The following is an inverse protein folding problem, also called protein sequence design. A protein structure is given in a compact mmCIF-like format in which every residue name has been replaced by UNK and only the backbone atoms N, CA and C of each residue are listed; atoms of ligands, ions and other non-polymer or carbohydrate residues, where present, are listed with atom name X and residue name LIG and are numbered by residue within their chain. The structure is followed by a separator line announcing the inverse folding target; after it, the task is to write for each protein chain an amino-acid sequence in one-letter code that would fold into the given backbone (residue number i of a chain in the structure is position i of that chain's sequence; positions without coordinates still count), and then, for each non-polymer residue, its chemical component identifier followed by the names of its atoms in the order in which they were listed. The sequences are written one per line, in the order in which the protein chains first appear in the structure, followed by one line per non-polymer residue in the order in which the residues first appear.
data_IF_247520104474
#
_entry.id   IF_247520104474
#
_cell.length_a   1.000
_cell.length_b   1.000
_cell.length_c   1.000
_cell.angle_alpha   90.00
_cell.angle_beta   90.00
_cell.angle_gamma   90.00
#
_symmetry.space_group_name_H-M   'P 1'
#
loop_
_entity.id
_entity.type
_entity.pdbx_description
1 polymer ?
#
# COMPACT_ATOMS: atom_id res chain seq x y z
N UNK A 1 -0.83 -15.54 16.81
CA UNK A 1 -1.55 -14.21 15.87
C UNK A 1 0.16 -13.39 16.70
N UNK A 2 0.60 -12.12 15.45
CA UNK A 2 1.75 -11.79 15.92
C UNK A 2 1.54 -10.53 15.26
N UNK A 3 2.28 -9.75 16.14
CA UNK A 3 1.96 -8.31 15.68
C UNK A 3 3.05 -7.15 15.61
N UNK A 4 3.23 -6.30 15.27
CA UNK A 4 3.93 -5.09 14.45
C UNK A 4 3.90 -3.89 15.00
N UNK A 5 4.91 -2.81 14.96
CA UNK A 5 4.24 -1.88 14.55
C UNK A 5 5.40 -0.93 14.23
N UNK A 6 5.57 0.57 13.44
CA UNK A 6 6.06 1.23 13.24
C UNK A 6 6.70 2.65 12.97
N UNK A 7 7.02 3.33 13.35
CA UNK A 7 6.95 4.01 13.91
C UNK A 7 7.75 5.31 13.45
N UNK A 8 6.96 7.00 13.18
CA UNK A 8 7.54 8.37 13.04
C UNK A 8 6.97 9.12 14.14
N UNK A 9 8.01 10.29 14.21
CA UNK A 9 7.70 11.35 15.07
C UNK A 9 5.96 11.57 15.03
N UNK A 10 5.47 11.57 13.65
CA UNK A 10 4.26 11.92 13.75
C UNK A 10 3.44 10.93 13.18
N UNK A 11 3.39 9.36 13.03
CA UNK A 11 2.70 8.79 12.22
C UNK A 11 3.04 7.11 13.00
N UNK A 12 1.93 6.15 12.96
CA UNK A 12 2.20 4.98 13.59
C UNK A 12 1.41 3.95 12.15
N UNK A 13 2.44 2.76 11.48
CA UNK A 13 1.43 1.85 11.31
C UNK A 13 1.57 0.42 12.00
N UNK A 14 0.70 -0.30 12.38
CA UNK A 14 0.30 -1.11 13.10
C UNK A 14 0.06 -2.83 12.13
N UNK A 15 0.76 -3.85 12.25
CA UNK A 15 0.49 -4.38 11.30
C UNK A 15 0.46 -5.95 12.37
N UNK A 16 -0.12 -6.69 11.97
CA UNK A 16 -0.70 -8.20 12.40
C UNK A 16 -0.55 -9.69 11.38
N UNK A 17 -0.23 -10.50 11.66
CA UNK A 17 -0.66 -11.59 11.41
C UNK A 17 -1.56 -12.51 11.47
N UNK A 18 -1.95 -13.64 11.17
CA UNK A 18 -2.62 -14.80 11.51
C UNK A 18 -2.10 -15.94 10.54
N UNK A 19 -1.16 -16.26 10.20
CA UNK A 19 -0.47 -17.39 9.51
C UNK A 19 -0.06 -16.69 8.17
N UNK A 20 -0.82 -15.64 7.38
CA UNK A 20 -0.39 -15.52 6.05
C UNK A 20 0.45 -13.93 5.87
N UNK A 21 -0.08 -13.66 4.99
CA UNK A 21 0.95 -12.35 4.50
C UNK A 21 0.24 -11.37 5.55
N UNK A 22 1.22 -10.42 6.55
CA UNK A 22 0.38 -9.34 7.27
C UNK A 22 0.02 -8.49 6.86
N UNK A 23 -1.04 -7.94 7.35
CA UNK A 23 -2.17 -6.91 7.57
C UNK A 23 -2.06 -5.69 8.04
N UNK A 24 -1.94 -4.39 7.45
CA UNK A 24 -2.01 -2.64 8.70
C UNK A 24 -3.64 -3.29 8.97
N UNK A 25 -3.42 -3.11 10.52
CA UNK A 25 -5.04 -3.16 11.35
C UNK A 25 -4.91 -1.52 11.84
N UNK A 26 -3.49 -0.57 12.03
CA UNK A 26 -3.96 0.98 11.83
C UNK A 26 -2.90 1.65 10.93
N UNK A 27 -2.86 2.22 10.41
CA UNK A 27 -1.95 3.43 9.50
C UNK A 27 -2.90 4.64 10.62
N UNK A 28 -2.11 5.59 11.00
CA UNK A 28 -2.26 7.03 11.67
C UNK A 28 -1.80 7.59 12.11
N UNK A 29 -2.04 8.56 13.29
CA UNK A 29 -0.88 9.70 14.06
C UNK A 29 -0.21 8.30 14.92
N UNK A 30 0.94 9.19 15.74
CA UNK A 30 1.64 8.79 16.50
C UNK A 30 0.48 7.36 17.50
N UNK A 31 1.15 6.18 17.66
CA UNK A 31 0.25 5.65 19.00
C UNK A 31 1.44 5.98 19.87
N UNK A 32 0.74 6.03 21.10
CA UNK A 32 1.61 5.63 22.44
C UNK A 32 2.63 4.36 22.42
N UNK A 33 3.85 4.58 22.90
CA UNK A 33 4.62 3.27 23.06
C UNK A 33 4.13 2.22 23.69
N UNK A 34 3.00 2.29 24.65
CA UNK A 34 2.54 1.65 25.63
C UNK A 34 1.18 0.54 25.12
N UNK A 35 0.74 1.50 23.53
CA UNK A 35 -0.45 0.83 22.85
C UNK A 35 -0.37 -1.00 22.98
N UNK A 36 -1.44 -1.37 23.14
CA UNK A 36 -2.32 -3.16 22.85
C UNK A 36 -2.30 -2.84 21.81
N UNK A 37 -0.96 -3.39 20.53
CA UNK A 37 -1.27 -3.87 19.19
C UNK A 37 -2.24 -5.23 19.35
N UNK A 38 -2.08 -6.05 20.43
CA UNK A 38 -3.45 -7.49 20.06
C UNK A 38 -4.70 -6.76 19.91
N UNK A 39 -4.61 -5.90 21.12
CA UNK A 39 -6.01 -5.25 21.26
C UNK A 39 -6.62 -4.77 19.71
N UNK A 40 -5.48 -4.09 19.59
CA UNK A 40 -6.02 -3.20 18.53
C UNK A 40 -6.09 -4.19 17.19
N UNK A 41 -4.80 -5.28 16.81
CA UNK A 41 -5.48 -6.07 16.22
C UNK A 41 -7.11 -6.48 16.05
N UNK A 42 -7.28 -7.33 17.05
CA UNK A 42 -8.25 -7.33 17.87
C UNK A 42 -9.75 -6.97 17.05
N UNK A 43 -10.13 -5.38 17.74
CA UNK A 43 -10.65 -4.53 17.13
C UNK A 43 -10.80 -4.22 15.81
N UNK A 44 -9.47 -4.45 14.92
CA UNK A 44 -10.09 -4.00 13.12
C UNK A 44 -10.67 -5.45 12.37
N UNK A 45 -10.90 -6.57 13.75
CA UNK A 45 -11.65 -7.54 12.60
C UNK A 45 -12.83 -7.66 12.65
N UNK A 46 -13.10 -7.77 11.50
CA UNK A 46 -14.41 -7.78 10.73
C UNK A 46 -15.63 -9.11 11.21
N UNK A 47 -17.11 -8.70 11.78
CA UNK A 47 -17.91 -9.77 11.59
C UNK A 47 -18.25 -10.50 10.44
N UNK A 48 -18.71 -12.02 10.32
CA UNK A 48 -19.00 -12.67 9.44
C UNK A 48 -20.46 -12.08 9.15
N UNK A 49 -20.90 -11.91 8.20
CA UNK A 49 -22.74 -11.59 8.08
C UNK A 49 -23.19 -12.99 7.14
N UNK A 50 -24.25 -12.89 6.86
CA UNK A 50 -25.12 -13.59 6.58
C UNK A 50 -24.74 -13.79 5.06
N UNK A 51 -24.42 -14.87 4.24
CA UNK A 51 -23.95 -15.12 2.47
C UNK A 51 -22.61 -15.29 2.73
N UNK A 52 -21.49 -14.64 3.21
CA UNK A 52 -20.11 -14.97 3.33
C UNK A 52 -19.79 -15.99 3.08
N UNK A 53 -18.19 -15.96 2.48
CA UNK A 53 -17.13 -17.44 2.49
C UNK A 53 -17.03 -17.35 4.05
N UNK A 54 -16.81 -18.89 4.33
CA UNK A 54 -16.40 -18.90 6.12
C UNK A 54 -15.12 -18.47 6.42
N UNK A 55 -14.51 -17.65 5.26
CA UNK A 55 -13.99 -16.20 6.31
C UNK A 55 -13.64 -14.88 5.62
N UNK A 56 -13.51 -13.59 5.88
CA UNK A 56 -12.75 -12.81 5.30
C UNK A 56 -11.89 -12.95 4.61
N UNK A 57 -11.57 -13.14 2.99
CA UNK A 57 -10.11 -12.79 2.88
C UNK A 57 -9.37 -11.68 3.51
N UNK A 58 -8.02 -11.73 3.79
CA UNK A 58 -7.16 -10.71 4.63
C UNK A 58 -7.02 -9.34 3.20
N UNK A 59 -6.94 -8.06 4.14
CA UNK A 59 -6.51 -7.48 2.98
C UNK A 59 -5.18 -7.04 3.43
N UNK A 60 -3.89 -7.64 3.00
CA UNK A 60 -2.53 -7.70 3.30
C UNK A 60 -1.87 -7.09 2.82
N UNK A 61 -0.63 -6.89 3.35
CA UNK A 61 0.34 -6.01 2.18
C UNK A 61 0.44 -6.41 0.91
N UNK A 62 0.10 -7.80 0.56
CA UNK A 62 -0.40 -8.08 -1.07
C UNK A 62 -1.73 -9.22 -0.72
N UNK A 63 -3.02 -8.97 -1.06
CA UNK A 63 -3.88 -9.64 -1.04
C UNK A 63 -3.88 -10.37 -2.85
N UNK A 64 -4.80 -11.78 -1.98
CA UNK A 64 -3.82 -12.98 -2.57
C UNK A 64 -5.51 -13.52 -3.51
N UNK A 65 -4.61 -14.06 -4.98
CA UNK A 65 -5.86 -14.41 -5.59
C UNK A 65 -6.39 -15.78 -5.36
N UNK A 66 -4.92 -16.38 -4.70
CA UNK A 66 -5.53 -17.88 -4.31
C UNK A 66 -6.40 -17.94 -2.76
N UNK A 67 -6.75 -16.81 -2.14
CA UNK A 67 -7.41 -16.94 -1.11
C UNK A 67 -8.72 -16.23 -1.18
N UNK A 68 -9.40 -16.10 -2.84
CA UNK A 68 -10.52 -15.61 -3.36
C UNK A 68 -11.04 -14.27 -2.53
N UNK A 69 -9.52 -13.51 -2.62
CA UNK A 69 -9.61 -11.87 -2.65
C UNK A 69 -9.95 -11.14 -3.64
N UNK A 70 -11.54 -10.72 -3.07
CA UNK A 70 -13.04 -10.33 -3.90
C UNK A 70 -12.60 -9.07 -4.94
N UNK A 71 -11.13 -8.29 -4.79
CA UNK A 71 -10.56 -7.10 -5.26
C UNK A 71 -9.37 -7.11 -5.99
N UNK A 72 -8.75 -6.37 -6.04
CA UNK A 72 -7.71 -6.19 -6.81
C UNK A 72 -6.35 -6.85 -6.12
N UNK A 73 -5.72 -8.01 -6.56
CA UNK A 73 -4.58 -8.90 -5.62
C UNK A 73 -3.67 -7.83 -5.80
N UNK A 74 -2.44 -7.67 -4.76
CA UNK A 74 -1.07 -7.27 -4.95
C UNK A 74 0.18 -8.08 -5.62
N UNK A 75 -0.70 -9.10 -6.27
CA UNK A 75 0.69 -9.74 -7.54
C UNK A 75 -0.66 -10.82 -8.28
N UNK A 76 0.12 -10.14 -9.43
CA UNK A 76 -0.77 -11.48 -10.92
C UNK A 76 0.27 -11.98 -11.51
N UNK A 77 0.72 -12.84 -11.26
CA UNK A 77 2.27 -13.91 -11.88
C UNK A 77 1.79 -15.13 -12.70
N UNK A 78 2.43 -15.81 -13.89
CA UNK A 78 2.70 -16.78 -14.19
C UNK A 78 3.79 -17.44 -14.32
N UNK A 79 3.65 -18.37 -14.55
CA UNK A 79 5.28 -19.31 -14.46
C UNK A 79 6.31 -19.11 -16.21
N UNK A 80 6.85 -19.59 -16.54
CA UNK A 80 7.60 -19.18 -17.69
C UNK A 80 6.98 -19.76 -19.14
N UNK A 81 5.94 -20.39 -19.15
CA UNK A 81 5.48 -20.72 -20.03
C UNK A 81 3.99 -20.11 -20.00
N UNK A 82 3.82 -19.05 -19.44
CA UNK A 82 2.29 -18.67 -19.05
C UNK A 82 1.13 -19.12 -18.42
N UNK A 83 1.11 -20.27 -17.61
CA UNK A 83 0.61 -20.58 -16.56
C UNK A 83 -0.05 -19.63 -15.62
N UNK A 84 -1.13 -19.38 -15.39
CA UNK A 84 -1.40 -18.61 -14.08
C UNK A 84 -1.23 -19.17 -12.75
N UNK A 85 -0.15 -18.64 -12.13
CA UNK A 85 -0.01 -19.13 -10.87
C UNK A 85 -0.71 -17.90 -9.28
N UNK A 86 -1.70 -18.87 -8.92
CA UNK A 86 -2.62 -18.46 -7.74
C UNK A 86 -1.42 -18.90 -5.80
N UNK A 87 -0.29 -17.85 -6.02
CA UNK A 87 0.53 -18.25 -4.81
C UNK A 87 -0.70 -18.12 -3.17
N UNK A 88 -0.39 -19.22 -2.48
CA UNK A 88 -0.67 -19.03 -0.92
C UNK A 88 0.41 -19.20 -0.33
N UNK A 89 0.47 -17.80 -0.11
CA UNK A 89 1.76 -17.25 1.28
C UNK A 89 1.38 -17.70 2.33
N UNK A 90 2.51 -18.15 3.66
CA UNK A 90 2.44 -18.51 5.05
C UNK A 90 3.48 -17.33 5.16
N UNK A 91 3.09 -16.58 6.31
CA UNK A 91 4.21 -15.75 6.91
C UNK A 91 5.59 -16.72 7.49
N UNK A 92 6.96 -16.35 7.49
CA UNK A 92 7.62 -16.87 7.93
C UNK A 92 8.20 -16.37 8.94
N UNK A 93 8.95 -15.00 8.90
CA UNK A 93 9.43 -14.41 9.58
C UNK A 93 9.26 -13.25 9.73
N UNK A 94 9.83 -12.58 10.71
CA UNK A 94 10.27 -10.57 10.48
C UNK A 94 11.17 -10.31 11.28
N UNK A 95 12.48 -9.92 10.58
CA UNK A 95 13.13 -9.32 10.95
C UNK A 95 13.24 -7.59 11.04
N UNK A 96 13.65 -7.31 12.69
CA UNK A 96 12.97 -6.08 13.26
C UNK A 96 14.70 -5.45 13.27
N UNK A 97 14.85 -3.92 13.39
CA UNK A 97 15.80 -3.39 13.53
C UNK A 97 15.58 -1.88 13.72
N UNK A 98 16.22 -1.02 14.52
CA UNK A 98 15.51 0.43 14.96
C UNK A 98 15.13 0.32 13.77
N UNK A 99 14.32 1.32 13.60
CA UNK A 99 13.60 2.02 12.22
C UNK A 99 12.98 1.50 11.21
N UNK A 100 13.20 -0.36 11.40
CA UNK A 100 12.82 -0.98 10.15
C UNK A 100 12.50 -2.24 10.30
N UNK A 101 11.59 -2.06 9.67
CA UNK A 101 10.72 -3.92 9.73
C UNK A 101 10.68 -4.86 8.22
N UNK A 102 11.61 -5.69 8.23
CA UNK A 102 11.49 -6.37 7.33
C UNK A 102 9.92 -8.00 7.23
N UNK A 103 9.40 -8.08 6.51
CA UNK A 103 8.65 -9.18 6.43
C UNK A 103 8.06 -10.02 5.76
N UNK A 104 8.21 -10.94 6.01
CA UNK A 104 8.70 -12.45 4.77
C UNK A 104 7.71 -13.37 4.75
N UNK A 105 7.27 -13.31 3.62
CA UNK A 105 6.31 -14.47 3.15
C UNK A 105 6.45 -15.40 2.39
N UNK A 106 6.35 -16.82 2.13
CA UNK A 106 6.67 -17.86 1.21
C UNK A 106 5.26 -18.46 1.00
N UNK A 107 5.41 -18.90 -0.76
CA UNK A 107 4.63 -19.52 -1.34
C UNK A 107 5.56 -20.72 -2.43
N UNK A 108 4.99 -21.59 -2.79
CA UNK A 108 5.28 -22.49 -3.53
C UNK A 108 6.97 -21.89 -4.50
N UNK A 109 7.64 -21.91 -3.78
CA UNK A 109 8.95 -21.48 -4.65
C UNK A 109 9.27 -19.81 -4.46
N UNK A 110 7.98 -19.07 -4.42
CA UNK A 110 8.30 -17.58 -4.36
C UNK A 110 8.36 -17.28 -2.74
N UNK A 111 9.30 -16.09 -2.80
CA UNK A 111 8.96 -15.30 -1.25
C UNK A 111 9.14 -13.70 -1.53
N UNK A 112 8.19 -13.04 -0.44
CA UNK A 112 8.08 -12.16 -0.78
C UNK A 112 8.24 -11.46 0.48
N UNK A 113 8.78 -10.16 0.36
CA UNK A 113 9.56 -9.20 1.67
C UNK A 113 8.97 -8.08 1.43
N UNK A 114 8.05 -7.56 2.66
CA UNK A 114 7.93 -6.64 2.79
C UNK A 114 8.66 -5.64 3.25
N UNK A 115 9.31 -4.56 3.16
CA UNK A 115 10.24 -3.57 3.55
C UNK A 115 9.55 -2.58 4.07
N UNK A 116 9.11 -1.99 5.70
CA UNK A 116 9.26 -0.91 6.11
C UNK A 116 9.75 0.19 6.64
N UNK A 117 10.19 1.19 6.20
CA UNK A 117 11.23 2.38 6.79
C UNK A 117 11.29 3.17 7.42
N UNK A 118 10.90 3.94 8.53
CA UNK A 118 10.78 4.48 9.31
C UNK A 118 11.86 5.61 9.15
N UNK A 119 11.47 7.13 8.34
CA UNK A 119 12.39 8.13 8.40
C UNK A 119 12.41 9.14 9.69
N UNK A 120 13.66 9.74 10.30
CA UNK A 120 13.61 10.60 10.93
C UNK A 120 12.86 12.05 10.32
N UNK A 121 12.96 12.16 9.16
CA UNK A 121 11.70 13.22 8.72
C UNK A 121 10.52 12.82 8.64
N UNK A 122 10.17 12.28 9.27
CA UNK A 122 8.48 11.54 9.58
C UNK A 122 7.56 10.67 8.44
N UNK A 123 8.24 10.12 7.73
CA UNK A 123 7.56 9.51 6.27
C UNK A 123 8.05 7.89 6.86
N UNK A 124 7.02 7.19 6.41
CA UNK A 124 7.52 5.71 6.12
C UNK A 124 7.75 5.13 4.96
N UNK A 125 8.42 4.78 4.36
CA UNK A 125 9.16 3.75 3.38
C UNK A 125 8.65 2.83 3.03
N UNK A 126 7.84 2.26 1.73
CA UNK A 126 6.81 0.65 2.09
C UNK A 126 7.65 0.34 0.74
N UNK A 127 8.59 -0.66 0.55
CA UNK A 127 8.64 -2.06 -0.31
C UNK A 127 8.58 -2.97 -0.61
N UNK A 128 8.35 -3.66 -1.71
CA UNK A 128 7.69 -5.19 -2.39
C UNK A 128 9.29 -5.92 -2.50
N UNK A 129 9.33 -6.37 -2.11
CA UNK A 129 10.39 -7.79 -2.96
C UNK A 129 9.87 -8.91 -3.95
N UNK A 130 10.36 -9.33 -4.15
CA UNK A 130 9.72 -10.86 -4.57
C UNK A 130 10.86 -11.40 -5.41
N UNK A 131 11.16 -12.75 -4.94
CA UNK A 131 12.41 -13.40 -5.17
C UNK A 131 11.78 -14.93 -6.02
N UNK A 132 12.36 -16.09 -6.54
CA UNK A 132 11.42 -17.04 -7.02
C UNK A 132 12.69 -17.79 -6.93
N UNK A 133 12.28 -19.10 -6.93
CA UNK A 133 13.34 -20.20 -7.51
C UNK A 133 13.61 -20.23 -9.04
N UNK A 134 12.63 -20.26 -9.86
CA UNK A 134 12.73 -20.38 -10.99
C UNK A 134 12.22 -19.48 -11.85
N UNK A 135 12.09 -18.52 -13.24
CA UNK A 135 12.15 -17.45 -13.79
C UNK A 135 10.55 -17.40 -13.71
N UNK A 136 9.62 -15.85 -13.41
CA UNK A 136 8.46 -15.39 -13.63
C UNK A 136 7.80 -14.75 -14.19
N UNK A 137 7.07 -14.95 -15.00
CA UNK A 137 6.41 -13.55 -15.91
C UNK A 137 5.42 -12.54 -14.75
N UNK A 138 5.77 -11.68 -14.09
CA UNK A 138 4.85 -10.69 -13.28
C UNK A 138 4.25 -9.38 -14.33
N UNK A 139 2.70 -9.99 -13.99
CA UNK A 139 2.01 -8.98 -14.82
C UNK A 139 1.75 -7.69 -14.02
N UNK A 140 1.85 -7.98 -12.36
CA UNK A 140 1.63 -7.01 -11.45
C UNK A 140 1.98 -6.94 -10.10
N UNK A 141 2.92 -6.47 -9.75
CA UNK A 141 3.51 -6.81 -8.31
C UNK A 141 3.31 -5.10 -7.78
N UNK A 142 2.30 -4.94 -6.54
CA UNK A 142 1.94 -3.93 -5.55
C UNK A 142 3.33 -3.90 -5.00
N UNK A 143 3.37 -2.35 -4.73
CA UNK A 143 4.02 -1.94 -2.99
C UNK A 143 3.35 -2.21 -2.22
N UNK A 144 3.87 -2.47 -0.45
CA UNK A 144 2.60 -2.55 0.36
C UNK A 144 1.84 -2.17 0.39
N UNK A 145 0.57 -2.71 0.04
CA UNK A 145 -0.89 -2.47 -0.04
C UNK A 145 -1.48 -2.02 1.18
N UNK A 146 -1.93 -0.67 1.29
CA UNK A 146 -2.07 -0.04 2.34
C UNK A 146 -3.64 0.26 2.44
N UNK A 147 -4.85 -0.04 3.40
CA UNK A 147 -6.20 0.15 3.54
C UNK A 147 -6.43 1.49 3.63
N UNK A 148 -7.16 2.36 2.82
CA UNK A 148 -7.65 3.64 3.17
C UNK A 148 -8.49 3.87 4.36
N UNK A 149 -8.73 5.23 4.72
CA UNK A 149 -9.98 5.59 5.72
C UNK A 149 -11.23 5.16 5.12
N UNK A 150 -12.06 4.70 5.84
CA UNK A 150 -13.45 4.96 5.92
C UNK A 150 -14.29 6.46 5.87
N UNK A 151 -13.60 7.53 5.79
CA UNK A 151 -14.82 8.59 6.30
C UNK A 151 -13.57 9.74 5.49
N UNK A 152 -14.09 10.50 4.68
CA UNK A 152 -13.61 11.84 3.83
C UNK A 152 -13.43 10.99 2.08
N UNK A 153 -12.29 11.48 1.24
CA UNK A 153 -12.42 11.30 0.12
C UNK A 153 -10.82 11.53 -0.36
N UNK A 154 -10.74 11.04 -1.96
CA UNK A 154 -9.75 11.27 -2.27
C UNK A 154 -9.49 12.80 -2.91
N UNK A 155 -8.26 13.25 -2.96
CA UNK A 155 -7.37 14.34 -3.70
C UNK A 155 -6.34 13.48 -4.47
N UNK A 156 -7.22 13.81 -5.98
CA UNK A 156 -5.68 12.34 -7.13
C UNK A 156 -5.67 14.19 -7.75
N UNK A 157 -4.02 13.61 -8.32
CA UNK A 157 -3.68 14.58 -9.23
C UNK A 157 -3.98 14.30 -10.73
N UNK A 158 -4.05 15.46 -11.22
CA UNK A 158 -4.38 15.23 -13.08
C UNK A 158 -3.50 16.36 -13.49
N UNK A 159 -3.57 16.67 -14.54
CA UNK A 159 -3.16 18.25 -15.58
C UNK A 159 -2.88 17.58 -16.65
N UNK A 160 -2.32 18.90 -17.45
CA UNK A 160 -1.60 18.25 -18.67
C UNK A 160 -0.71 19.81 -18.94
N UNK A 161 0.13 19.15 -20.06
CA UNK A 161 1.52 20.50 -20.17
C UNK A 161 0.89 21.52 -19.87
N UNK A 162 1.85 22.26 -19.61
CA UNK A 162 1.48 24.17 -18.74
C UNK A 162 0.01 24.31 -17.94
N UNK A 163 -0.28 23.17 -17.62
CA UNK A 163 -1.28 23.04 -16.21
C UNK A 163 -1.42 21.57 -15.38
N UNK A 164 -0.02 21.42 -14.87
CA UNK A 164 0.36 20.71 -14.16
C UNK A 164 -0.51 20.32 -12.77
N UNK A 165 -0.64 19.32 -11.95
CA UNK A 165 -1.15 19.42 -10.59
C UNK A 165 -2.02 20.03 -10.01
N UNK A 166 -3.24 19.42 -10.98
CA UNK A 166 -4.53 19.63 -10.48
C UNK A 166 -4.55 18.86 -9.55
N UNK A 167 -5.30 19.33 -8.38
CA UNK A 167 -6.04 18.26 -7.25
C UNK A 167 -7.29 18.12 -7.53
N UNK A 168 -7.61 17.02 -8.14
CA UNK A 168 -8.81 17.05 -8.37
C UNK A 168 -9.88 16.12 -6.87
N UNK A 169 -11.33 16.34 -6.09
CA UNK A 169 -11.75 15.77 -4.89
C UNK A 169 -12.57 15.10 -5.79
N UNK A 170 -12.18 13.48 -5.45
CA UNK A 170 -12.84 12.39 -5.77
C UNK A 170 -13.59 11.38 -5.00
N UNK A 171 -14.91 11.42 -4.54
CA UNK A 171 -15.16 10.55 -3.63
C UNK A 171 -15.29 9.21 -4.29
N UNK A 172 -15.29 8.24 -2.81
CA UNK A 172 -14.91 6.66 -2.72
C UNK A 172 -16.38 6.26 -3.48
N UNK A 173 -16.03 5.14 -4.63
CA UNK A 173 -17.12 4.58 -5.11
C UNK A 173 -16.92 2.86 -5.19
N UNK A 174 -18.37 2.30 -4.92
CA UNK A 174 -17.69 0.78 -4.47
C UNK A 174 -16.79 0.08 -6.46
N UNK A 175 -15.92 -0.45 -6.33
CA UNK A 175 -14.92 -0.71 -7.33
C UNK A 175 -13.60 -0.19 -7.98
N UNK A 176 -13.64 -0.27 -8.69
CA UNK A 176 -11.94 0.04 -9.04
C UNK A 176 -11.93 1.89 -9.24
N UNK A 177 -10.80 2.68 -9.04
CA UNK A 177 -9.95 3.62 -9.31
C UNK A 177 -9.09 3.09 -10.32
N UNK A 178 -8.53 3.62 -11.39
CA UNK A 178 -7.56 3.43 -11.74
C UNK A 178 -6.50 4.61 -12.20
N UNK A 179 -5.46 4.63 -12.04
CA UNK A 179 -4.65 5.82 -12.88
C UNK A 179 -3.52 5.49 -13.00
N UNK A 180 -2.92 5.61 -14.67
CA UNK A 180 -1.88 4.73 -14.55
C UNK A 180 -0.73 5.97 -16.01
N UNK A 181 -0.30 6.24 -15.74
CA UNK A 181 1.36 6.19 -16.48
C UNK A 181 1.62 5.51 -17.45
N UNK A 182 1.46 5.54 -18.80
CA UNK A 182 1.99 4.28 -19.89
C UNK A 182 3.17 4.82 -20.34
N UNK A 183 3.59 6.26 -20.91
CA UNK A 183 4.22 6.89 -21.42
C UNK A 183 5.98 6.97 -20.92
N UNK A 184 6.35 5.47 -20.12
CA UNK A 184 7.45 5.87 -20.03
C UNK A 184 7.87 6.58 -19.08
N UNK A 185 7.28 7.64 -18.26
CA UNK A 185 7.39 8.46 -17.45
C UNK A 185 6.09 8.83 -16.52
N UNK A 186 6.50 9.69 -15.41
CA UNK A 186 5.29 10.26 -14.65
C UNK A 186 4.04 10.71 -15.44
N UNK A 187 5.18 12.05 -16.17
CA UNK A 187 4.13 12.91 -17.08
C UNK A 187 3.61 14.15 -16.30
N UNK A 188 2.63 14.70 -17.10
CA UNK A 188 1.53 15.90 -16.61
C UNK A 188 0.07 15.19 -16.18
N UNK A 189 -0.03 14.37 -16.78
CA UNK A 189 -1.30 13.64 -16.48
C UNK A 189 -1.85 12.98 -15.38
N UNK A 190 -0.48 11.80 -14.92
CA UNK A 190 -0.75 11.07 -13.83
C UNK A 190 0.67 11.36 -12.75
N UNK A 191 0.79 12.03 -11.80
CA UNK A 191 1.67 11.92 -11.08
C UNK A 191 0.93 11.44 -10.29
N UNK A 192 2.69 10.31 -9.45
CA UNK A 192 2.36 9.58 -8.71
C UNK A 192 1.72 9.71 -7.09
N UNK A 193 1.23 10.26 -7.24
CA UNK A 193 0.63 10.90 -5.87
C UNK A 193 -0.56 10.86 -5.36
N UNK A 194 -1.39 10.39 -4.12
CA UNK A 194 -2.63 10.08 -3.55
C UNK A 194 -2.77 10.92 -2.23
N UNK A 195 -3.58 11.67 -2.35
CA UNK A 195 -3.97 12.36 -0.79
C UNK A 195 -5.14 11.77 -0.16
N UNK A 196 -5.76 11.11 0.99
CA UNK A 196 -6.52 10.49 1.38
C UNK A 196 -6.99 11.55 2.89
N UNK A 197 -8.38 12.16 2.70
CA UNK A 197 -8.54 13.36 3.44
C UNK A 197 -9.21 12.84 4.52
N UNK A 198 -10.08 13.38 5.56
CA UNK A 198 -10.70 12.90 6.63
C UNK A 198 -11.82 13.75 6.51
N UNK A 199 -12.80 13.28 6.59
CA UNK A 199 -14.34 14.85 6.89
C UNK A 199 -13.62 16.31 7.23
N UNK A 200 -14.17 17.12 6.56
CA UNK A 200 -13.84 18.57 7.12
C UNK A 200 -12.36 18.78 6.70
N UNK A 201 -11.42 17.95 6.46
CA UNK A 201 -9.73 18.14 6.42
C UNK A 201 -9.77 19.90 5.39
N UNK A 202 -8.70 20.70 5.76
CA UNK A 202 -8.59 21.76 5.21
C UNK A 202 -7.23 21.45 4.79
N UNK A 203 -6.35 22.72 4.23
CA UNK A 203 -5.07 23.03 4.32
C UNK A 203 -4.32 22.94 5.46
N UNK A 204 -4.91 23.69 6.36
CA UNK A 204 -4.06 23.82 8.03
C UNK A 204 -4.92 23.27 8.98
N UNK A 205 -5.80 22.65 8.91
CA UNK A 205 -6.73 21.63 9.66
C UNK A 205 -7.26 20.20 9.34
N UNK A 206 -7.38 19.11 9.87
CA UNK A 206 -8.12 18.15 9.80
C UNK A 206 -6.65 16.92 9.56
N UNK A 207 -7.66 15.61 9.52
CA UNK A 207 -6.65 14.22 9.19
C UNK A 207 -6.87 14.55 7.93
N UNK A 208 -5.30 13.91 7.75
CA UNK A 208 -5.02 13.54 5.98
C UNK A 208 -3.48 12.50 5.91
N UNK A 209 -3.59 12.07 5.31
CA UNK A 209 -2.78 10.47 4.42
C UNK A 209 -2.51 11.41 3.29
N UNK A 210 -0.88 10.66 3.03
CA UNK A 210 -0.51 10.82 1.47
C UNK A 210 0.23 9.66 1.24
N UNK A 211 0.57 9.72 -0.05
CA UNK A 211 0.98 8.63 -0.75
C UNK A 211 1.85 8.91 -1.69
N UNK A 212 3.09 8.69 -1.86
CA UNK A 212 3.82 8.80 -3.05
C UNK A 212 4.75 7.84 -3.24
N UNK A 213 3.98 7.01 -5.06
CA UNK A 213 4.96 6.27 -5.09
C UNK A 213 6.49 6.59 -6.20
N UNK A 214 7.68 6.48 -5.39
CA UNK A 214 8.57 7.15 -5.66
C UNK A 214 9.74 6.66 -7.07
N UNK A 215 8.79 6.83 -8.13
CA UNK A 215 9.26 6.39 -9.34
C UNK A 215 9.17 7.43 -10.38
N UNK A 216 9.88 8.11 -11.37
CA UNK A 216 9.94 8.45 -12.05
C UNK A 216 9.46 8.00 -13.77
N UNK A 217 9.32 6.44 -13.96
CA UNK A 217 8.79 5.67 -14.74
C UNK A 217 7.18 5.89 -15.16
N UNK A 218 6.92 4.66 -15.87
CA UNK A 218 6.03 4.18 -16.17
C UNK A 218 5.23 3.64 -14.73
N UNK A 219 4.26 4.02 -14.28
CA UNK A 219 2.97 3.32 -12.83
C UNK A 219 1.56 3.48 -12.99
N UNK A 220 1.59 2.71 -11.88
CA UNK A 220 0.06 2.51 -11.93
C UNK A 220 -0.22 2.81 -10.34
N UNK A 221 -1.50 3.43 -10.38
CA UNK A 221 -2.27 3.47 -8.39
C UNK A 221 -3.87 3.05 -8.86
N UNK A 222 -4.02 2.00 -7.50
CA UNK A 222 -5.21 1.15 -7.93
C UNK A 222 -6.12 2.18 -6.58
N UNK A 223 -6.66 2.76 -6.28
CA UNK A 223 -7.64 2.92 -5.38
C UNK A 223 -9.06 1.95 -5.98
N UNK A 224 -9.66 0.99 -4.56
CA UNK A 224 -10.57 1.04 -4.46
C UNK A 224 -11.78 0.48 -3.40
N UNK A 225 -12.75 0.31 -3.54
CA UNK A 225 -13.72 0.07 -2.50
C UNK A 225 -14.26 -1.47 -2.45
N UNK A 226 -14.31 -2.09 -1.99
CA UNK A 226 -14.50 -3.81 -1.74
C UNK A 226 -16.16 -3.85 -1.46
N UNK A 227 -16.35 -5.01 -1.57
CA UNK A 227 -18.12 -5.08 -2.07
C UNK A 227 -18.39 -5.45 -0.17
N UNK A 228 -17.03 -5.44 0.72
CA UNK A 228 -17.70 -5.27 2.10
C UNK A 228 -17.22 -4.10 2.46
N UNK A 229 -17.07 -2.48 2.09
CA UNK A 229 -16.68 -1.63 2.35
C UNK A 229 -15.08 -1.48 3.03
N UNK A 230 -14.29 -2.29 2.67
CA UNK A 230 -12.98 -2.36 3.21
C UNK A 230 -12.19 -1.44 1.85
N UNK A 231 -11.21 -0.53 2.33
CA UNK A 231 -10.71 -0.13 0.75
C UNK A 231 -9.26 -0.11 0.83
N UNK A 232 -8.98 0.10 0.08
CA UNK A 232 -7.37 -0.39 -0.32
C UNK A 232 -6.75 0.87 -1.49
N UNK A 233 -5.65 0.69 -1.32
CA UNK A 233 -4.58 1.71 -2.23
C UNK A 233 -3.20 0.72 -2.76
N UNK A 234 -3.22 0.51 -3.76
CA UNK A 234 -2.11 0.01 -4.48
C UNK A 234 -1.18 1.07 -5.22
N UNK A 235 -0.07 0.97 -4.67
CA UNK A 235 1.00 1.85 -6.23
C UNK A 235 2.09 0.48 -6.96
N UNK A 236 2.10 0.92 -8.43
CA UNK A 236 3.41 -0.80 -8.72
C UNK A 236 3.79 0.31 -9.89
N UNK A 237 4.83 -0.38 -10.67
CA UNK A 237 4.81 -0.17 -11.81
C UNK A 237 4.03 -0.20 -12.62
N UNK A 238 4.27 0.63 -14.33
CA UNK A 238 2.59 0.45 -15.28
C UNK A 238 2.25 -1.20 -15.81
N UNK A 239 1.61 -1.49 -16.02
CA UNK A 239 1.13 -2.58 -16.53
C UNK A 239 1.97 -2.76 -18.55
N UNK A 240 2.46 -3.82 -17.99
CA UNK A 240 3.47 -3.73 -19.19
C UNK A 240 5.19 -3.50 -18.90
N UNK A 241 4.99 -2.61 -17.75
CA UNK A 241 6.49 -2.57 -17.51
C UNK A 241 7.19 -3.68 -17.47
N UNK A 242 7.03 -4.90 -16.54
CA UNK A 242 8.03 -6.18 -16.47
C UNK A 242 8.00 -6.69 -18.08
N UNK A 243 8.76 -7.14 -19.01
CA UNK A 243 8.64 -7.77 -20.26
C UNK A 243 9.17 -9.08 -20.52
N UNK A 244 10.08 -9.24 -19.22
CA UNK A 244 11.24 -10.56 -19.27
C UNK A 244 10.79 -11.14 -18.56
N UNK A 245 11.23 -12.32 -18.14
CA UNK A 245 11.31 -13.55 -17.40
C UNK A 245 12.48 -13.05 -16.69
N UNK A 246 11.96 -13.00 -15.24
CA UNK A 246 13.14 -13.16 -14.01
C UNK A 246 12.89 -13.60 -13.16
N UNK A 247 13.86 -13.92 -11.82
CA UNK A 247 13.79 -14.54 -10.70
C UNK A 247 13.29 -13.38 -9.85
N UNK A 248 14.14 -12.20 -9.78
CA UNK A 248 14.10 -11.33 -8.82
C UNK A 248 13.11 -9.84 -9.28
N UNK A 249 12.20 -9.44 -8.33
CA UNK A 249 11.43 -8.09 -9.33
C UNK A 249 11.46 -7.22 -7.89
N UNK A 250 11.63 -5.85 -7.93
CA UNK A 250 10.93 -5.28 -6.40
C UNK A 250 10.05 -3.75 -7.51
N UNK A 251 9.61 -3.49 -6.55
CA UNK A 251 8.93 -2.35 -6.52
C UNK A 251 9.89 -1.03 -6.45
N UNK A 252 9.30 0.15 -6.32
CA UNK A 252 9.51 1.46 -5.93
C UNK A 252 9.55 1.37 -4.87
N UNK A 253 9.87 2.05 -4.15
CA UNK A 253 9.40 3.23 -2.80
C UNK A 253 7.79 3.53 -2.45
N UNK A 254 7.20 3.18 -2.00
CA UNK A 254 6.18 4.56 -1.52
C UNK A 254 6.04 5.48 -0.74
N UNK A 255 6.32 6.39 0.01
CA UNK A 255 6.78 7.66 0.85
C UNK A 255 4.92 7.47 1.17
N UNK A 256 4.62 7.51 2.72
CA UNK A 256 3.44 6.94 3.49
C UNK A 256 3.86 8.51 4.19
N UNK A 257 2.83 9.15 4.13
CA UNK A 257 2.33 10.23 5.47
C UNK A 257 1.00 10.47 5.76
N UNK A 258 0.93 10.58 7.48
CA UNK A 258 0.11 10.99 8.24
C UNK A 258 0.18 12.62 8.74
N UNK A 259 -0.98 13.00 8.48
CA UNK A 259 -1.30 14.66 8.96
C UNK A 259 -2.36 15.02 9.98
N UNK A 260 -2.36 15.82 11.52
CA UNK A 260 -3.65 15.89 11.56
C UNK A 260 -3.66 17.61 11.55
N UNK A 261 -2.71 18.14 11.30
CA UNK A 261 -2.75 19.39 10.48
C UNK A 261 -3.35 19.79 9.33
N UNK A 262 -3.76 18.97 8.55
CA UNK A 262 -4.43 19.22 7.15
C UNK A 262 -3.30 18.87 6.00
N UNK A 263 -3.47 19.29 4.68
CA UNK A 263 -3.25 19.44 3.64
C UNK A 263 -1.47 19.76 3.69
N UNK A 264 -1.53 21.13 4.51
CA UNK A 264 -0.22 21.71 4.68
C UNK A 264 0.95 21.05 5.85
N UNK A 265 0.13 20.25 6.98
CA UNK A 265 1.30 19.20 7.33
C UNK A 265 1.54 18.40 6.04
N UNK A 266 1.15 17.49 5.57
CA UNK A 266 1.23 16.80 4.53
C UNK A 266 2.42 17.02 3.74
N UNK A 267 2.19 18.33 2.44
CA UNK A 267 3.58 19.30 2.10
C UNK A 267 4.39 19.42 3.22
N UNK A 268 4.35 19.98 4.46
CA UNK A 268 5.77 20.49 5.09
C UNK A 268 6.69 18.93 5.02
N UNK A 269 5.61 18.03 5.41
CA UNK A 269 6.82 16.57 5.97
C UNK A 269 7.61 15.90 4.53
N UNK A 270 6.22 15.89 3.68
CA UNK A 270 7.38 15.67 2.20
C UNK A 270 8.19 16.62 1.54
N UNK A 271 8.47 18.08 1.84
CA UNK A 271 9.13 18.62 1.73
C UNK A 271 10.24 18.24 2.53
N UNK A 272 10.00 18.48 4.20
CA UNK A 272 11.31 18.09 4.88
C UNK A 272 11.99 16.50 4.25
N UNK A 273 11.23 15.71 4.45
CA UNK A 273 11.79 14.21 3.68
C UNK A 273 12.67 14.51 2.09
N UNK A 274 12.36 15.50 1.23
CA UNK A 274 13.03 15.30 0.15
C UNK A 274 14.68 16.67 0.56
N UNK A 275 14.26 16.94 1.65
CA UNK A 275 15.59 18.27 1.92
C UNK A 275 16.26 17.82 2.45
N UNK A 276 15.78 16.53 3.55
CA UNK A 276 16.90 16.49 4.94
C UNK A 276 17.35 14.97 4.55
N UNK A 277 16.69 14.33 3.80
CA UNK A 277 17.40 13.05 3.25
C UNK A 277 18.37 12.72 2.29
#
# INVERSE_FOLDING_TARGET
MTTWRIDTPAQTIALATYGGIPEVTYWGPRLPDTEDLLQLAAAARLDLTGGMIDQLPALSLCPESGRAFSGQPGLVVSDAHGTPLHPVFTFDRAEVAPGSLRLISRAGGITLTHVLTAQATGVILLQTLLDSDAPLRVQWLAAPVLPAPQQGHMLDVSGKWTREFHLNRTDWTPGVRLREARTGRSGHEHPPYLILTGDGCTNSAGFAQALHYAWSGGHRMVAEELPCGRRQVQFGHASGAETQLAKQFATAEVVAVTSTQGLNGIAATFQRDIRDR
#
